data_IF_002588772572
#
_entry.id   IF_002588772572
#
_cell.length_a   1.000
_cell.length_b   1.000
_cell.length_c   1.000
_cell.angle_alpha   90.00
_cell.angle_beta   90.00
_cell.angle_gamma   90.00
#
_symmetry.space_group_name_H-M   'P 1'
#
loop_
_entity.id
_entity.type
_entity.pdbx_description
1 polymer ?
#
# COMPACT_ATOMS: atom_id res chain seq x y z
N UNK A 1 5.13 18.04 -6.06
CA UNK A 1 3.61 17.84 -5.33
C UNK A 1 2.78 16.87 -6.73
N UNK A 2 2.79 17.31 -7.32
CA UNK A 2 1.74 16.32 -8.84
C UNK A 2 1.67 14.97 -8.42
N UNK A 3 3.05 14.78 -9.02
CA UNK A 3 3.49 13.42 -9.06
C UNK A 3 3.39 13.07 -7.41
N UNK A 4 3.21 12.92 -6.63
CA UNK A 4 2.99 12.32 -5.15
C UNK A 4 1.35 12.36 -5.16
N UNK A 5 0.54 13.07 -5.60
CA UNK A 5 -0.71 12.89 -5.43
C UNK A 5 -1.26 11.92 -7.00
N UNK A 6 -0.31 11.92 -7.87
CA UNK A 6 -0.78 10.46 -8.91
C UNK A 6 -0.14 9.18 -8.03
N UNK A 7 0.72 9.28 -7.41
CA UNK A 7 1.39 7.86 -6.61
C UNK A 7 0.13 7.79 -5.35
N UNK A 8 -0.13 8.50 -4.79
CA UNK A 8 -1.33 8.39 -4.46
C UNK A 8 -2.79 7.96 -4.56
N UNK A 9 -3.36 8.55 -5.69
CA UNK A 9 -4.60 7.86 -6.20
C UNK A 9 -3.74 6.44 -6.89
N UNK A 10 -3.45 6.45 -7.53
CA UNK A 10 -2.59 4.91 -7.73
C UNK A 10 -2.86 3.83 -6.68
N UNK A 11 -2.20 3.92 -5.47
CA UNK A 11 -2.14 3.56 -4.65
C UNK A 11 -3.78 3.41 -3.46
N UNK A 12 -4.55 3.89 -3.92
CA UNK A 12 -6.09 3.77 -3.19
C UNK A 12 -6.88 3.15 -4.32
N UNK A 13 -6.51 3.57 -5.32
CA UNK A 13 -7.20 2.60 -6.16
C UNK A 13 -7.05 0.89 -6.19
N UNK A 14 -5.56 0.82 -6.24
CA UNK A 14 -5.36 -0.63 -5.72
C UNK A 14 -5.46 -1.08 -4.74
N UNK A 15 -5.61 -0.42 -3.23
CA UNK A 15 -6.30 -0.59 -2.46
C UNK A 15 -7.61 -0.93 -2.19
N UNK A 16 -8.55 -0.72 -3.04
CA UNK A 16 -9.97 -0.33 -3.37
C UNK A 16 -10.00 -1.74 -4.09
N UNK A 17 -9.11 -2.25 -5.28
CA UNK A 17 -9.51 -3.49 -6.14
C UNK A 17 -8.96 -4.41 -5.08
N UNK A 18 -7.91 -4.32 -4.31
CA UNK A 18 -7.66 -5.67 -3.64
C UNK A 18 -8.85 -5.99 -2.39
N UNK A 19 -9.37 -5.22 -1.47
CA UNK A 19 -10.33 -4.94 -0.80
C UNK A 19 -11.55 -5.30 -1.35
N UNK A 20 -11.78 -5.19 -2.54
CA UNK A 20 -12.81 -5.70 -2.90
C UNK A 20 -12.85 -7.60 -3.93
N UNK A 21 -11.30 -7.89 -3.91
CA UNK A 21 -10.83 -8.85 -4.06
C UNK A 21 -11.01 -9.73 -2.94
N UNK A 22 -11.00 -9.00 -1.77
CA UNK A 22 -10.82 -9.94 -0.53
C UNK A 22 -12.51 -9.57 -0.33
N UNK A 23 -13.42 -9.43 -0.45
CA UNK A 23 -14.58 -9.68 -0.21
C UNK A 23 -15.02 -10.23 -1.13
N UNK A 24 -14.60 -10.94 -2.59
CA UNK A 24 -15.24 -11.57 -3.27
C UNK A 24 -14.26 -13.00 -3.31
N UNK A 25 -14.97 -14.00 -2.43
CA UNK A 25 -14.87 -15.12 -1.39
C UNK A 25 -14.94 -16.15 -1.93
N UNK A 26 -15.47 -15.95 -3.70
CA UNK A 26 -15.42 -17.23 -4.28
C UNK A 26 -15.13 -17.18 -5.81
N UNK A 27 -15.54 -16.17 -6.32
CA UNK A 27 -14.94 -15.90 -7.92
C UNK A 27 -13.92 -14.65 -8.97
N UNK A 28 -12.95 -14.44 -7.94
CA UNK A 28 -12.17 -13.21 -8.67
C UNK A 28 -11.17 -13.88 -9.86
N UNK A 29 -12.19 -14.18 -10.63
CA UNK A 29 -11.51 -14.76 -11.99
C UNK A 29 -10.09 -14.91 -11.94
N UNK A 30 -9.32 -16.18 -12.53
CA UNK A 30 -8.10 -16.49 -12.25
C UNK A 30 -7.10 -15.67 -12.96
N UNK A 31 -7.23 -14.33 -13.46
CA UNK A 31 -6.51 -13.09 -13.71
C UNK A 31 -6.29 -11.83 -13.08
N UNK A 32 -7.24 -11.85 -11.42
CA UNK A 32 -7.34 -10.64 -10.87
C UNK A 32 -5.96 -10.82 -10.08
N UNK A 33 -5.32 -11.66 -9.54
CA UNK A 33 -4.16 -11.85 -9.27
C UNK A 33 -2.93 -11.20 -9.76
N UNK A 34 -2.83 -11.42 -11.14
CA UNK A 34 -1.82 -11.12 -12.06
C UNK A 34 -1.90 -9.39 -12.65
N UNK A 35 -2.85 -9.29 -12.94
CA UNK A 35 -3.81 -7.68 -13.06
C UNK A 35 -3.32 -6.95 -11.81
N UNK A 36 -3.09 -7.47 -10.12
CA UNK A 36 -2.77 -6.72 -8.93
C UNK A 36 -0.86 -6.57 -9.32
N UNK A 37 -0.80 -7.78 -9.42
CA UNK A 37 0.78 -7.64 -9.74
C UNK A 37 1.89 -6.99 -11.07
N UNK A 38 1.12 -7.11 -11.51
CA UNK A 38 1.48 -6.05 -13.20
C UNK A 38 1.24 -4.61 -11.93
N UNK A 39 0.15 -3.99 -11.75
CA UNK A 39 -0.54 -2.87 -11.11
C UNK A 39 0.54 -2.20 -9.70
N UNK A 40 1.07 -3.51 -8.88
CA UNK A 40 1.99 -3.30 -8.17
C UNK A 40 3.88 -3.09 -8.47
N UNK A 41 3.63 -3.72 -9.65
CA UNK A 41 5.12 -3.31 -10.51
C UNK A 41 5.04 -1.94 -11.02
N UNK A 42 4.40 -1.34 -11.31
CA UNK A 42 4.33 -0.22 -12.31
C UNK A 42 3.97 0.71 -11.36
N UNK A 43 3.49 0.60 -9.70
CA UNK A 43 3.55 1.46 -8.55
C UNK A 43 4.60 1.49 -7.85
N UNK A 44 5.72 0.31 -7.93
CA UNK A 44 7.49 0.54 -7.42
C UNK A 44 7.81 1.33 -8.56
N UNK A 45 7.94 1.13 -9.56
CA UNK A 45 8.21 1.87 -10.28
C UNK A 45 8.34 3.45 -10.48
N UNK A 46 7.36 3.99 -10.02
CA UNK A 46 6.22 5.24 -10.03
C UNK A 46 7.04 5.91 -8.20
N UNK A 47 7.55 5.08 -7.49
CA UNK A 47 7.55 5.35 -6.44
C UNK A 47 8.82 6.38 -5.93
N UNK A 48 8.48 7.67 -5.89
CA UNK A 48 9.59 8.75 -5.61
C UNK A 48 10.28 8.81 -4.36
N UNK A 49 10.51 7.56 -3.53
CA UNK A 49 11.24 7.29 -2.52
C UNK A 49 11.63 5.80 -2.38
N UNK A 50 12.67 5.39 -1.68
CA UNK A 50 13.49 3.53 -1.45
C UNK A 50 12.36 3.17 -1.02
N UNK A 51 11.80 4.19 0.21
CA UNK A 51 11.17 3.52 1.25
C UNK A 51 10.01 3.04 1.12
N UNK A 52 9.08 4.17 -0.25
CA UNK A 52 7.57 3.62 -0.80
C UNK A 52 7.65 2.42 -1.78
N UNK A 53 9.24 2.60 -2.34
CA UNK A 53 8.99 1.69 -3.66
C UNK A 53 9.22 0.19 -2.70
N UNK A 54 10.28 -0.10 -1.34
CA UNK A 54 10.30 -1.54 -0.39
C UNK A 54 9.12 -1.38 -0.36
N UNK A 55 8.03 -0.75 0.34
CA UNK A 55 7.01 -1.11 0.92
C UNK A 55 5.89 -2.00 -0.09
N UNK A 56 6.02 -0.97 -1.59
CA UNK A 56 5.23 -1.87 -2.51
C UNK A 56 6.05 -3.02 -2.84
N UNK A 57 7.09 -3.68 -2.82
CA UNK A 57 7.89 -4.68 -2.57
C UNK A 57 7.32 -5.24 -1.79
N UNK A 58 6.71 -5.29 -0.55
CA UNK A 58 6.36 -6.26 -0.07
C UNK A 58 4.93 -6.34 -0.07
N UNK A 59 4.02 -5.85 -0.50
CA UNK A 59 3.05 -6.18 -0.83
C UNK A 59 2.71 -6.95 -2.21
N UNK A 60 3.88 -6.81 -2.66
CA UNK A 60 4.25 -7.79 -4.26
C UNK A 60 4.73 -9.07 -3.56
N UNK A 61 5.68 -9.34 -2.93
CA UNK A 61 6.01 -10.70 -1.81
C UNK A 61 4.87 -10.78 -1.39
N UNK A 62 4.31 -10.50 -0.34
CA UNK A 62 2.97 -10.95 0.12
C UNK A 62 2.39 -12.33 -1.24
N UNK A 63 1.47 -10.72 -2.49
CA UNK A 63 1.09 -11.49 -3.16
C UNK A 63 1.70 -13.06 -3.90
N UNK A 64 2.75 -12.75 -4.25
CA UNK A 64 3.68 -14.00 -4.67
C UNK A 64 4.01 -15.03 -3.83
N UNK A 65 4.03 -14.93 -2.50
CA UNK A 65 3.56 -16.29 -1.51
C UNK A 65 2.78 -16.86 -1.33
N UNK A 66 1.51 -15.89 -2.64
CA UNK A 66 -0.18 -16.62 -2.19
C UNK A 66 -0.31 -16.39 -0.71
N UNK A 67 -0.27 -15.22 0.06
CA UNK A 67 -0.85 -14.64 1.21
C UNK A 67 -2.35 -14.17 0.41
N UNK A 68 -3.28 -14.18 2.13
CA UNK A 68 -4.53 -13.26 1.49
C UNK A 68 -4.82 -11.64 0.97
N UNK A 69 -5.63 -11.47 0.19
CA UNK A 69 -5.90 -10.17 0.05
C UNK A 69 -5.87 -8.80 0.87
N UNK A 70 -6.22 -9.09 2.03
CA UNK A 70 -6.27 -8.75 3.56
C UNK A 70 -4.86 -8.54 3.85
N UNK A 71 -3.83 -9.83 3.78
CA UNK A 71 -2.27 -9.45 4.10
C UNK A 71 -1.76 -8.46 2.94
N UNK A 72 -2.19 -8.04 1.38
CA UNK A 72 -1.51 -7.60 0.70
C UNK A 72 -2.13 -5.99 0.90
N UNK A 73 -3.97 -5.71 1.35
CA UNK A 73 -4.34 -4.59 1.48
C UNK A 73 -3.37 -4.18 2.67
N UNK A 74 -3.28 -4.72 3.70
CA UNK A 74 -2.81 -4.36 5.27
C UNK A 74 -1.16 -3.75 4.60
N UNK A 75 -0.01 -4.44 3.75
CA UNK A 75 0.37 -3.79 3.09
C UNK A 75 0.94 -2.57 2.47
N UNK A 76 -0.05 -2.50 1.57
CA UNK A 76 -0.62 -1.32 1.14
C UNK A 76 -0.77 -0.04 2.03
N UNK A 77 -1.68 -0.84 2.89
CA UNK A 77 -2.19 0.47 4.24
C UNK A 77 -0.72 1.18 4.57
N UNK A 78 0.19 0.11 4.59
CA UNK A 78 1.24 0.67 5.27
C UNK A 78 2.46 1.67 4.43
N UNK A 79 2.32 1.61 2.95
CA UNK A 79 2.82 2.16 1.73
C UNK A 79 1.86 3.68 2.08
N UNK A 80 0.71 4.13 2.51
CA UNK A 80 -0.67 4.99 2.26
C UNK A 80 0.13 6.00 3.46
N UNK A 81 0.64 5.13 4.66
CA UNK A 81 0.97 5.74 6.00
C UNK A 81 2.26 6.63 5.75
N UNK A 82 3.20 5.76 5.05
CA UNK A 82 4.91 6.21 4.82
C UNK A 82 4.68 7.55 3.80
N UNK A 83 4.05 7.17 2.64
CA UNK A 83 3.54 8.69 1.67
C UNK A 83 2.83 9.82 2.48
N UNK A 84 1.91 9.55 3.23
CA UNK A 84 1.40 10.26 4.40
C UNK A 84 2.07 10.91 5.19
N UNK A 85 3.61 10.53 5.91
CA UNK A 85 4.41 10.74 6.94
C UNK A 85 5.50 11.48 5.96
N UNK A 86 5.76 11.37 4.62
CA UNK A 86 7.05 12.09 4.23
C UNK A 86 6.41 13.08 3.61
N UNK A 87 4.89 13.48 3.52
CA UNK A 87 4.68 14.89 3.16
C UNK A 87 4.41 15.78 4.98
N UNK A 88 4.62 14.69 6.09
CA UNK A 88 4.18 15.29 7.22
C UNK A 88 5.44 15.26 7.74
N UNK A 89 6.51 15.98 7.33
CA UNK A 89 7.80 16.37 7.84
C UNK A 89 6.88 17.72 8.79
N UNK A 90 6.20 17.81 9.28
CA UNK A 90 5.81 18.97 9.65
C UNK A 90 5.13 18.79 11.04
N UNK A 91 4.37 17.43 11.31
CA UNK A 91 3.60 16.68 12.56
C UNK A 91 4.58 15.60 13.08
N UNK A 92 5.33 15.79 14.36
CA UNK A 92 5.93 15.09 14.80
C UNK A 92 4.78 14.13 15.61
N UNK A 93 4.71 13.10 16.09
CA UNK A 93 3.53 12.30 16.87
C UNK A 93 3.81 12.88 17.99
N UNK A 94 2.42 13.28 18.37
CA UNK A 94 2.60 14.07 20.18
C UNK A 94 3.02 12.78 20.76
N UNK A 95 4.00 13.34 21.74
CA UNK A 95 4.60 12.46 22.86
C UNK A 95 3.68 11.72 24.05
N UNK A 96 3.69 10.36 24.50
CA UNK A 96 2.87 10.05 25.00
C UNK A 96 2.76 10.47 26.36
N UNK A 97 1.57 10.35 26.86
CA UNK A 97 1.43 11.23 28.22
C UNK A 97 2.44 10.41 29.30
N UNK A 98 3.58 11.26 29.74
CA UNK A 98 4.26 10.29 30.66
C UNK A 98 3.68 10.38 32.01
N UNK A 99 3.56 9.41 32.54
CA UNK A 99 2.72 8.98 33.66
C UNK A 99 3.77 9.61 35.32
N UNK A 100 2.62 10.83 35.54
CA UNK A 100 3.08 11.25 36.77
C UNK A 100 2.19 10.39 37.60
N UNK A 101 3.54 9.26 38.35
CA UNK A 101 3.31 8.75 39.36
C UNK A 101 4.29 8.19 39.98
#
# INVERSE_FOLDING_TARGET
MKERLEFGRRLNRLIARVEAWSYADSDAGAGLPVEVARELKALAAGAASPALKQGVRRAQDALDDGLSAEAVAAALYQVRAQLDAGGAQGVSPPPPPSPSR
#
